data_IF_455289957298
#
_entry.id   IF_455289957298
#
_cell.length_a   1.000
_cell.length_b   1.000
_cell.length_c   1.000
_cell.angle_alpha   90.00
_cell.angle_beta   90.00
_cell.angle_gamma   90.00
#
_symmetry.space_group_name_H-M   'P 1'
#
loop_
_entity.id
_entity.type
_entity.pdbx_description
1 polymer ?
#
# COMPACT_ATOMS: atom_id res chain seq x y z
N UNK A 1 13.68 17.40 2.55
CA UNK A 1 13.22 18.60 2.99
C UNK A 1 11.80 18.54 2.20
N UNK A 2 10.73 18.87 2.90
CA UNK A 2 9.16 18.89 2.70
C UNK A 2 8.77 20.16 1.58
N UNK A 3 9.98 21.34 1.70
CA UNK A 3 10.17 22.73 0.54
C UNK A 3 11.11 22.20 -0.36
N UNK A 4 11.57 21.37 -0.76
CA UNK A 4 12.07 20.64 -1.55
C UNK A 4 11.77 19.90 -2.32
N UNK A 5 11.83 19.94 -3.93
CA UNK A 5 11.15 19.21 -4.75
C UNK A 5 11.23 17.83 -4.50
N UNK A 6 9.75 17.29 -4.59
CA UNK A 6 9.48 15.80 -4.42
C UNK A 6 8.52 15.15 -5.03
N UNK A 7 8.02 14.21 -5.26
CA UNK A 7 7.60 13.21 -5.87
C UNK A 7 7.02 12.80 -4.39
N UNK A 8 5.00 12.57 -4.96
CA UNK A 8 4.37 12.34 -3.71
C UNK A 8 3.56 11.14 -4.33
N UNK A 9 2.79 10.30 -3.23
CA UNK A 9 2.22 9.32 -3.71
C UNK A 9 3.08 7.97 -4.03
N UNK A 10 3.92 7.55 -3.46
CA UNK A 10 5.20 6.79 -4.11
C UNK A 10 4.65 5.40 -3.61
N UNK A 11 3.96 5.29 -2.86
CA UNK A 11 4.35 4.43 -1.52
C UNK A 11 3.65 2.63 -2.81
N UNK A 12 1.99 2.79 -3.59
CA UNK A 12 1.80 1.69 -4.18
C UNK A 12 2.75 1.36 -5.42
N UNK A 13 3.59 1.69 -5.93
CA UNK A 13 4.68 1.92 -6.80
C UNK A 13 5.81 0.92 -6.28
N UNK A 14 6.08 1.81 -5.26
CA UNK A 14 7.02 1.06 -4.03
C UNK A 14 6.77 -0.15 -3.84
N UNK A 15 5.63 -0.53 -3.26
CA UNK A 15 4.95 -1.62 -3.10
C UNK A 15 5.10 -3.17 -3.68
N UNK A 16 5.09 -2.63 -5.24
CA UNK A 16 4.82 -3.08 -6.54
C UNK A 16 6.39 -3.83 -6.67
N UNK A 17 7.59 -2.71 -6.48
CA UNK A 17 8.71 -2.77 -6.99
C UNK A 17 9.33 -4.16 -5.70
N UNK A 18 9.15 -4.34 -4.60
CA UNK A 18 8.92 -4.87 -3.79
C UNK A 18 8.66 -5.98 -3.83
N UNK A 19 7.39 -6.49 -4.08
CA UNK A 19 6.83 -7.19 -3.96
C UNK A 19 7.03 -8.27 -5.32
N UNK A 20 7.73 -7.52 -6.38
CA UNK A 20 7.99 -8.22 -7.78
C UNK A 20 9.57 -8.56 -7.46
N UNK A 21 10.18 -8.14 -6.74
CA UNK A 21 11.90 -8.13 -6.62
C UNK A 21 11.98 -7.21 -7.42
N UNK A 22 11.72 -6.44 -8.27
CA UNK A 22 12.55 -5.28 -8.97
C UNK A 22 13.42 -4.26 -7.93
N UNK A 23 14.41 -4.78 -8.43
CA UNK A 23 16.34 -4.00 -7.94
C UNK A 23 16.52 -2.48 -8.55
N UNK A 24 16.44 -2.58 -9.97
CA UNK A 24 16.90 -1.58 -10.63
C UNK A 24 15.93 -1.38 -11.73
N UNK A 25 15.54 -0.04 -11.45
CA UNK A 25 14.32 1.12 -12.19
C UNK A 25 14.60 2.07 -12.56
N UNK A 26 14.56 2.85 -13.05
CA UNK A 26 14.31 4.15 -13.75
C UNK A 26 12.31 4.68 -14.15
N UNK A 27 12.16 5.33 -13.14
CA UNK A 27 10.94 5.28 -13.46
C UNK A 27 10.58 7.15 -13.49
N UNK A 28 9.75 7.59 -14.21
CA UNK A 28 10.04 8.94 -15.09
C UNK A 28 8.56 9.51 -15.16
N UNK A 29 8.48 10.31 -14.44
CA UNK A 29 7.04 10.81 -14.26
C UNK A 29 6.91 12.15 -14.74
N UNK A 30 5.97 12.57 -15.56
CA UNK A 30 4.93 14.39 -16.13
C UNK A 30 4.26 14.34 -14.70
N UNK A 31 4.75 15.07 -13.56
CA UNK A 31 4.36 15.77 -12.75
C UNK A 31 4.88 15.20 -11.27
N UNK A 32 4.31 15.81 -10.30
CA UNK A 32 4.76 16.01 -8.47
C UNK A 32 4.63 14.77 -7.95
N UNK A 33 3.85 13.76 -8.49
CA UNK A 33 3.39 12.62 -7.37
C UNK A 33 2.97 11.47 -8.67
N UNK A 34 2.97 10.26 -7.86
CA UNK A 34 3.03 8.92 -8.91
C UNK A 34 1.32 8.63 -9.17
N UNK A 35 0.85 8.59 -10.38
CA UNK A 35 -0.68 8.36 -10.27
C UNK A 35 -1.32 7.29 -9.82
N UNK A 36 -2.38 7.99 -9.01
CA UNK A 36 -3.11 6.95 -8.10
C UNK A 36 -4.00 5.74 -8.73
N UNK A 37 -4.02 6.01 -10.41
CA UNK A 37 -4.81 4.76 -10.94
C UNK A 37 -6.34 4.27 -10.36
N UNK A 38 -6.64 3.08 -10.11
CA UNK A 38 -7.68 2.34 -9.11
C UNK A 38 -7.22 2.62 -7.97
N UNK A 39 -6.42 3.56 -7.43
CA UNK A 39 -5.92 2.97 -5.87
C UNK A 39 -5.57 2.41 -5.30
N UNK A 40 -4.99 0.97 -6.09
CA UNK A 40 -4.49 -0.04 -5.98
C UNK A 40 -3.19 -0.40 -6.50
N UNK A 41 -2.18 -1.56 -6.58
CA UNK A 41 -1.15 -1.54 -7.12
C UNK A 41 -1.30 -2.54 -8.50
N UNK A 42 -2.46 -2.69 -8.64
CA UNK A 42 -2.40 -4.09 -9.76
C UNK A 42 -2.16 -3.26 -10.96
N UNK A 43 -2.50 -1.87 -11.63
CA UNK A 43 -2.20 -1.82 -12.62
C UNK A 43 -0.74 -1.29 -12.87
N UNK A 44 0.16 -1.31 -12.09
CA UNK A 44 1.44 -1.31 -11.57
C UNK A 44 2.27 -2.84 -12.04
N UNK A 45 1.90 -3.71 -11.62
CA UNK A 45 1.69 -5.04 -11.77
C UNK A 45 1.76 -5.48 -13.42
N UNK A 46 0.58 -5.23 -13.26
CA UNK A 46 0.16 -5.35 -14.85
C UNK A 46 1.50 -4.61 -16.01
N UNK A 47 1.66 -3.70 -15.82
CA UNK A 47 2.68 -2.92 -16.41
C UNK A 47 4.38 -2.63 -16.40
N UNK A 48 4.79 -3.72 -15.05
CA UNK A 48 5.67 -4.58 -15.39
C UNK A 48 5.95 -5.98 -15.79
N UNK A 49 4.68 -6.66 -15.21
CA UNK A 49 4.00 -7.82 -16.74
C UNK A 49 4.53 -7.96 -17.53
N UNK A 50 4.39 -6.84 -18.56
CA UNK A 50 3.87 -6.60 -19.68
C UNK A 50 5.30 -6.05 -20.20
N UNK A 51 5.76 -5.15 -19.08
CA UNK A 51 7.87 -4.98 -19.62
C UNK A 51 8.35 -6.10 -19.56
N UNK A 52 8.27 -7.06 -18.49
CA UNK A 52 9.18 -8.49 -18.38
C UNK A 52 10.27 -7.82 -17.27
N UNK A 53 10.82 -8.82 -16.94
CA UNK A 53 12.22 -8.96 -15.43
C UNK A 53 13.12 -9.25 -16.37
N UNK A 54 14.18 -8.59 -16.27
CA UNK A 54 15.62 -9.21 -16.43
C UNK A 54 16.54 -9.44 -15.60
N UNK A 55 17.66 -10.65 -15.53
CA UNK A 55 17.68 -11.14 -14.51
C UNK A 55 19.03 -10.59 -14.26
N UNK A 56 19.87 -9.94 -14.23
CA UNK A 56 21.09 -9.76 -13.75
C UNK A 56 22.28 -10.38 -13.30
N UNK A 57 23.31 -10.53 -13.99
CA UNK A 57 24.49 -11.39 -13.58
C UNK A 57 25.46 -11.47 -12.29
N UNK A 58 23.83 -10.90 -11.28
CA UNK A 58 24.59 -10.06 -10.12
C UNK A 58 24.09 -10.75 -8.84
N UNK A 59 24.36 -10.42 -7.42
CA UNK A 59 23.87 -11.31 -6.31
C UNK A 59 22.64 -9.66 -5.91
N UNK A 60 21.68 -10.66 -6.02
CA UNK A 60 20.50 -9.72 -5.00
C UNK A 60 21.22 -9.74 -3.82
N UNK A 61 21.02 -8.46 -3.01
CA UNK A 61 21.14 -7.67 -1.54
C UNK A 61 19.80 -7.61 -0.92
N UNK A 62 20.01 -8.27 0.47
CA UNK A 62 18.94 -8.10 1.15
C UNK A 62 19.66 -7.71 2.45
N UNK A 63 18.69 -6.87 2.96
CA UNK A 63 18.82 -6.31 4.84
C UNK A 63 18.12 -7.64 5.53
N UNK A 64 18.61 -8.24 6.41
CA UNK A 64 18.41 -9.52 7.61
C UNK A 64 18.46 -8.76 8.89
N UNK A 65 17.25 -8.70 9.37
CA UNK A 65 17.14 -8.71 10.95
C UNK A 65 17.58 -9.59 11.64
N UNK A 66 18.61 -9.39 12.48
CA UNK A 66 19.39 -9.93 13.06
C UNK A 66 19.05 -10.13 14.83
N UNK A 67 18.18 -8.84 15.19
CA UNK A 67 17.47 -8.70 16.68
C UNK A 67 16.25 -8.20 16.43
N UNK A 68 15.30 -8.58 17.63
CA UNK A 68 13.80 -7.49 17.70
C UNK A 68 14.42 -6.09 17.55
N UNK A 69 13.66 -4.79 16.90
CA UNK A 69 13.48 -3.84 16.55
C UNK A 69 11.90 -3.13 17.15
N UNK A 70 12.00 -2.37 18.06
CA UNK A 70 10.37 -2.37 17.96
C UNK A 70 10.37 -0.67 18.53
N UNK A 71 9.32 -0.21 17.95
CA UNK A 71 9.03 1.41 17.96
C UNK A 71 6.90 1.47 18.34
N UNK A 72 7.17 2.19 19.21
CA UNK A 72 6.06 2.46 20.18
C UNK A 72 5.06 4.03 19.69
N UNK A 73 3.93 4.29 19.37
CA UNK A 73 3.66 5.82 19.72
C UNK A 73 1.57 5.65 19.94
N UNK A 74 1.34 6.05 21.38
CA UNK A 74 0.10 5.97 21.69
C UNK A 74 -0.04 3.93 22.03
N UNK A 75 -1.35 4.09 21.20
CA UNK A 75 -1.74 2.75 20.92
C UNK A 75 -1.10 1.93 20.10
N UNK A 76 -0.51 2.56 18.93
CA UNK A 76 0.05 1.72 18.06
C UNK A 76 1.56 1.25 17.95
N UNK A 77 1.80 0.50 17.31
CA UNK A 77 3.66 -0.38 17.34
C UNK A 77 3.47 -0.85 16.15
N UNK A 78 5.09 -0.51 15.74
CA UNK A 78 5.80 -1.64 14.27
C UNK A 78 6.83 -2.33 15.05
N UNK A 79 7.32 -3.39 14.90
CA UNK A 79 8.27 -4.23 15.11
C UNK A 79 8.95 -5.34 13.93
N UNK A 80 10.16 -5.13 14.16
CA UNK A 80 11.30 -6.36 13.17
C UNK A 80 11.15 -7.29 14.29
N UNK A 81 11.10 -8.97 13.72
CA UNK A 81 12.01 -10.21 14.25
C UNK A 81 13.00 -9.95 13.53
N UNK A 82 13.49 -11.25 13.69
CA UNK A 82 14.51 -12.10 13.18
C UNK A 82 13.40 -13.78 12.58
N UNK A 83 13.25 -13.66 11.41
CA UNK A 83 12.81 -14.49 10.32
C UNK A 83 13.18 -15.12 9.43
N UNK A 84 13.47 -16.24 8.78
CA UNK A 84 13.66 -16.61 7.63
C UNK A 84 12.65 -16.73 6.72
N UNK A 85 12.80 -15.96 6.24
CA UNK A 85 11.92 -14.96 4.65
C UNK A 85 11.72 -13.58 5.13
N UNK A 86 10.50 -13.48 4.06
CA UNK A 86 9.74 -12.04 4.44
C UNK A 86 8.15 -12.00 5.00
N UNK A 87 7.94 -11.88 6.26
CA UNK A 87 6.45 -12.17 6.64
C UNK A 87 6.33 -10.69 6.86
N UNK A 88 4.91 -9.94 6.79
CA UNK A 88 4.05 -9.70 7.17
C UNK A 88 2.75 -9.77 8.34
N UNK A 89 2.80 -9.48 8.71
CA UNK A 89 1.82 -9.08 10.52
C UNK A 89 0.85 -7.60 10.10
N UNK A 90 0.30 -7.39 10.02
CA UNK A 90 -0.76 -5.98 9.72
C UNK A 90 -2.39 -6.36 10.45
N UNK A 91 -2.19 -5.22 11.76
CA UNK A 91 -3.12 -5.49 12.41
C UNK A 91 -3.76 -3.82 12.05
N UNK A 92 -5.30 -3.63 11.97
CA UNK A 92 -5.94 -2.28 12.25
C UNK A 92 -7.20 -2.58 12.82
N UNK A 93 -7.35 -1.68 13.87
CA UNK A 93 -8.65 -1.52 14.55
C UNK A 93 -9.19 -0.07 14.42
N UNK A 94 -10.22 -0.34 13.84
CA UNK A 94 -11.16 1.36 13.34
C UNK A 94 -12.64 1.07 13.91
N UNK A 95 -12.31 2.70 14.19
CA UNK A 95 -13.82 2.33 15.20
C UNK A 95 -15.21 2.05 14.38
N UNK A 96 -14.68 2.38 13.13
CA UNK A 96 -16.31 2.13 12.02
C UNK A 96 -16.34 0.85 11.92
N UNK A 97 -17.58 0.46 12.18
CA UNK A 97 -18.15 -0.96 11.79
C UNK A 97 -18.26 -1.81 10.27
N UNK A 98 -17.70 -0.25 9.49
CA UNK A 98 -17.64 -1.14 7.69
C UNK A 98 -15.98 -1.25 7.81
N UNK A 99 -15.37 -0.90 8.76
CA UNK A 99 -13.44 -1.54 8.85
C UNK A 99 -13.44 -2.66 9.87
N UNK A 100 -13.56 -2.39 11.21
CA UNK A 100 -13.50 -2.65 12.23
C UNK A 100 -12.21 -3.04 12.49
N UNK A 101 -12.01 -4.10 13.12
CA UNK A 101 -10.98 -5.20 13.84
C UNK A 101 -10.43 -6.24 12.55
N UNK A 102 -9.42 -6.02 11.78
CA UNK A 102 -8.55 -7.01 10.89
C UNK A 102 -7.37 -7.25 10.76
N UNK A 103 -6.93 -8.34 10.11
CA UNK A 103 -5.44 -8.53 10.70
C UNK A 103 -5.36 -9.31 9.09
N UNK A 104 -4.46 -8.70 8.37
CA UNK A 104 -3.41 -10.07 7.74
C UNK A 104 -2.51 -10.17 7.92
N UNK A 105 -1.98 -11.52 7.78
CA UNK A 105 -0.45 -12.36 7.88
C UNK A 105 -0.44 -13.29 7.12
N UNK A 106 0.95 -13.19 6.50
CA UNK A 106 1.40 -13.84 5.04
C UNK A 106 3.02 -13.78 5.05
N UNK A 107 3.48 -14.95 4.64
CA UNK A 107 4.56 -14.90 4.19
C UNK A 107 4.88 -14.83 2.72
N UNK A 108 5.52 -13.19 2.73
CA UNK A 108 5.22 -12.43 1.76
C UNK A 108 6.37 -12.53 0.14
N UNK A 109 5.93 -13.03 -0.96
CA UNK A 109 6.49 -13.70 -2.40
C UNK A 109 5.47 -12.85 -3.48
N UNK A 110 6.19 -12.68 -4.62
CA UNK A 110 5.58 -12.72 -5.49
C UNK A 110 3.89 -12.64 -6.35
N UNK A 111 3.82 -14.09 -5.55
CA UNK A 111 2.44 -14.34 -6.02
C UNK A 111 1.28 -14.05 -4.90
N UNK A 112 1.90 -14.42 -3.86
CA UNK A 112 1.30 -13.80 -2.58
C UNK A 112 0.54 -12.08 -3.31
N UNK A 113 1.78 -11.39 -3.70
CA UNK A 113 1.69 -9.95 -3.67
C UNK A 113 0.45 -9.46 -4.82
N UNK A 114 0.51 -10.52 -5.85
CA UNK A 114 -0.28 -10.42 -7.03
C UNK A 114 -1.55 -10.54 -6.47
N UNK A 115 -1.88 -12.14 -5.84
CA UNK A 115 -2.65 -12.60 -5.71
C UNK A 115 -3.88 -11.61 -4.52
N UNK A 116 -3.02 -11.60 -3.68
CA UNK A 116 -3.85 -11.53 -1.97
C UNK A 116 -3.40 -9.86 -1.63
N UNK A 117 -2.54 -9.07 -2.48
CA UNK A 117 -2.32 -7.20 -1.89
C UNK A 117 -2.69 -5.99 -3.25
N UNK A 118 -1.96 -7.21 -4.17
CA UNK A 118 -1.96 -5.62 -5.27
C UNK A 118 -2.68 -5.41 -5.61
N UNK A 119 -4.45 -5.77 -5.52
CA UNK A 119 -5.74 -5.04 -6.05
C UNK A 119 -6.47 -4.21 -5.09
N UNK A 120 -6.20 -4.47 -3.54
CA UNK A 120 -6.39 -3.45 -2.32
C UNK A 120 -5.98 -2.32 -2.56
N UNK A 121 -7.64 -1.52 -2.59
CA UNK A 121 -7.51 -0.17 -3.24
C UNK A 121 -7.35 0.71 -1.79
N UNK A 122 -6.84 1.81 -2.00
CA UNK A 122 -7.09 3.12 -0.67
C UNK A 122 -8.51 3.48 -0.05
N UNK A 123 -8.62 3.82 1.04
CA UNK A 123 -9.75 4.22 1.26
C UNK A 123 -9.61 5.38 2.42
N UNK A 124 -11.28 6.13 2.39
CA UNK A 124 -11.22 7.48 2.87
C UNK A 124 -12.79 7.30 3.89
N UNK A 125 -13.16 8.12 4.59
CA UNK A 125 -14.21 8.34 4.91
C UNK A 125 -14.95 9.86 4.06
N UNK A 126 -16.22 9.87 4.11
CA UNK A 126 -16.99 10.79 3.24
C UNK A 126 -16.70 12.40 4.01
N UNK A 127 -16.62 11.99 4.81
CA UNK A 127 -16.59 13.31 6.39
C UNK A 127 -15.38 13.82 6.06
N UNK A 128 -14.55 13.43 6.18
CA UNK A 128 -13.03 13.79 5.89
C UNK A 128 -12.94 14.39 4.53
N UNK A 129 -13.25 13.65 3.48
CA UNK A 129 -12.93 14.65 2.02
C UNK A 129 -13.50 16.02 2.18
N UNK A 130 -14.16 17.05 2.71
CA UNK A 130 -14.22 18.23 2.42
C UNK A 130 -13.14 19.08 3.32
N UNK A 131 -12.48 18.62 4.31
CA UNK A 131 -11.41 18.58 5.08
C UNK A 131 -10.30 18.51 4.56
N UNK A 132 -9.99 17.39 3.16
CA UNK A 132 -8.72 17.29 2.76
C UNK A 132 -8.94 18.09 1.77
N UNK A 133 -9.99 18.33 0.60
CA UNK A 133 -9.92 19.20 -0.49
C UNK A 133 -9.54 20.51 0.27
N UNK A 134 -10.23 21.23 1.13
CA UNK A 134 -9.60 22.73 1.72
C UNK A 134 -8.53 22.77 2.17
N UNK A 135 -7.57 21.61 2.43
CA UNK A 135 -6.42 21.75 2.70
C UNK A 135 -5.40 21.15 1.33
N UNK A 136 -5.92 21.18 -0.24
CA UNK A 136 -5.13 20.65 -0.75
C UNK A 136 -4.76 19.44 -1.07
N UNK A 137 -5.61 18.81 -0.38
CA UNK A 137 -5.46 17.22 -0.50
C UNK A 137 -6.41 16.12 -1.19
N UNK A 138 -6.23 15.11 -1.62
CA UNK A 138 -7.07 14.29 -2.17
C UNK A 138 -7.77 14.96 -3.11
N UNK A 139 -7.29 15.55 -4.45
CA UNK A 139 -8.45 16.43 -4.97
C UNK A 139 -8.80 16.12 -6.20
N UNK A 140 -7.66 14.44 -6.59
CA UNK A 140 -8.05 13.62 -7.51
C UNK A 140 -8.63 12.57 -7.21
N UNK A 141 -9.84 12.44 -5.69
CA UNK A 141 -10.13 10.97 -5.38
C UNK A 141 -11.48 11.31 -5.68
N UNK A 142 -11.84 9.83 -5.93
CA UNK A 142 -12.78 9.49 -6.54
C UNK A 142 -13.29 8.03 -6.10
N UNK A 143 -14.61 7.53 -6.75
CA UNK A 143 -15.34 6.06 -6.00
C UNK A 143 -14.57 5.52 -7.13
N UNK A 144 -14.05 5.67 -8.28
CA UNK A 144 -13.30 5.19 -8.82
C UNK A 144 -11.76 4.17 -8.63
N UNK A 145 -11.30 5.30 -7.60
CA UNK A 145 -9.63 5.02 -7.36
C UNK A 145 -9.56 5.37 -5.94
N UNK A 146 -10.78 5.08 -5.24
CA UNK A 146 -10.60 5.01 -3.39
C UNK A 146 -11.82 3.92 -3.15
N UNK A 147 -11.50 3.38 -2.36
CA UNK A 147 -12.76 2.86 -1.44
C UNK A 147 -13.55 4.20 -1.02
N UNK A 148 -14.50 4.45 -0.23
CA UNK A 148 -15.05 5.32 0.66
C UNK A 148 -16.15 5.15 1.72
N UNK A 149 -15.83 5.41 3.00
CA UNK A 149 -16.78 4.93 3.68
C UNK A 149 -17.75 5.94 4.14
N UNK A 150 -19.17 5.39 3.76
CA UNK A 150 -20.30 6.98 3.90
C UNK A 150 -20.53 7.02 6.00
N UNK A 151 -21.48 8.18 6.05
CA UNK A 151 -21.61 8.35 7.19
C UNK A 151 -22.37 7.38 8.10
N UNK A 152 -23.04 6.48 7.19
CA UNK A 152 -23.81 5.46 7.99
C UNK A 152 -23.05 4.29 8.34
N UNK A 153 -21.73 4.62 8.21
CA UNK A 153 -20.56 3.47 8.28
C UNK A 153 -20.32 2.01 7.20
N UNK A 154 -20.94 2.48 5.94
CA UNK A 154 -20.82 1.36 4.86
C UNK A 154 -20.02 2.18 3.94
N UNK A 155 -19.54 1.30 3.12
CA UNK A 155 -19.18 1.02 2.07
C UNK A 155 -19.88 1.93 0.59
N UNK A 156 -19.72 2.83 0.10
CA UNK A 156 -20.60 3.27 -0.76
C UNK A 156 -20.32 2.90 -2.14
N UNK A 157 -19.11 2.01 -2.44
CA UNK A 157 -18.67 1.89 -3.81
C UNK A 157 -19.96 1.09 -4.57
N UNK A 158 -20.36 0.80 -5.52
CA UNK A 158 -21.45 -0.01 -6.43
C UNK A 158 -20.70 -1.40 -6.19
N UNK A 159 -19.34 -1.42 -6.63
CA UNK A 159 -18.55 -2.97 -6.85
C UNK A 159 -18.38 -3.46 -5.33
N UNK A 160 -18.48 -2.81 -4.14
CA UNK A 160 -18.03 -3.17 -3.09
C UNK A 160 -16.75 -3.38 -2.74
N UNK A 161 -16.31 -4.45 -1.55
CA UNK A 161 -14.89 -4.76 -1.53
C UNK A 161 -14.32 -5.75 -2.46
N UNK A 162 -13.09 -5.97 -3.10
CA UNK A 162 -12.82 -6.52 -3.76
C UNK A 162 -11.86 -7.88 -2.81
N UNK A 163 -11.64 -7.89 -1.93
CA UNK A 163 -11.62 -8.54 -0.21
C UNK A 163 -12.32 -8.45 0.20
N UNK A 164 -12.76 -9.66 1.37
CA UNK A 164 -13.44 -9.08 2.75
C UNK A 164 -12.62 -8.55 3.64
N UNK A 165 -11.40 -8.30 3.36
CA UNK A 165 -10.36 -7.70 4.39
C UNK A 165 -9.48 -6.93 3.56
N UNK A 166 -10.23 -5.99 2.54
CA UNK A 166 -9.61 -4.95 1.54
C UNK A 166 -8.53 -4.19 2.78
N UNK A 167 -9.46 -3.29 3.57
CA UNK A 167 -8.84 -2.34 4.16
C UNK A 167 -6.82 -2.68 4.86
N UNK A 168 -6.96 -4.05 5.98
CA UNK A 168 -5.85 -4.51 6.22
C UNK A 168 -4.79 -4.70 5.20
N UNK A 169 -5.37 -5.71 3.78
CA UNK A 169 -4.74 -5.73 2.78
C UNK A 169 -3.82 -4.25 2.19
N UNK A 170 -4.57 -3.50 2.18
CA UNK A 170 -4.39 -1.94 1.65
C UNK A 170 -3.01 -1.71 2.24
N UNK A 171 -3.27 -1.46 3.89
CA UNK A 171 -2.28 -1.08 4.80
C UNK A 171 -1.20 -2.29 5.05
N UNK A 172 -1.11 -3.13 4.71
CA UNK A 172 -0.11 -3.97 4.11
C UNK A 172 0.71 -3.90 3.08
N UNK A 173 0.01 -3.50 1.81
CA UNK A 173 0.77 -2.55 0.79
C UNK A 173 1.54 -1.41 0.92
N UNK A 174 1.02 -0.33 1.64
CA UNK A 174 1.40 0.84 2.40
C UNK A 174 2.65 0.53 3.34
N UNK A 175 2.71 -0.68 4.34
CA UNK A 175 3.96 -0.92 4.79
C UNK A 175 5.05 -1.76 3.52
N UNK A 176 4.30 -2.44 2.92
CA UNK A 176 5.26 -2.76 1.70
C UNK A 176 6.13 -2.03 1.28
N UNK A 177 5.17 -0.64 0.76
CA UNK A 177 6.13 0.37 0.07
C UNK A 177 6.60 1.25 0.91
N UNK A 178 6.22 1.71 2.21
CA UNK A 178 7.00 2.23 3.35
C UNK A 178 8.45 1.67 3.87
N UNK A 179 8.61 0.21 3.32
CA UNK A 179 9.81 -0.22 3.57
C UNK A 179 11.44 -0.64 2.46
N UNK A 180 10.34 -0.59 1.11
CA UNK A 180 11.33 -0.79 -0.44
C UNK A 180 12.19 -0.15 -0.03
#
# INVERSE_FOLDING_TARGET
DPAGEHIATVEHLMATLFGLGIDNVVIEIDGREVPILDGSAMAFVEAIDQAGIDTLPVKRRYIRVVKPVRIENGASWAEFRPYDGTRFEIEIDFESPAIGRQLFASDMNADIFRRDIARARTFGFMKDVERLWAAGYALGSSLENSLVIGDDNRVINMGGLRYPNEFVRHKTMDAMGDLA
#
